data_IF_196073839249
#
_entry.id   IF_196073839249
#
_cell.length_a   1.000
_cell.length_b   1.000
_cell.length_c   1.000
_cell.angle_alpha   90.00
_cell.angle_beta   90.00
_cell.angle_gamma   90.00
#
_symmetry.space_group_name_H-M   'P 1'
#
loop_
_entity.id
_entity.type
_entity.pdbx_description
1 polymer ?
#
# COMPACT_ATOMS: atom_id res chain seq x y z
N UNK A 1 -8.33 15.22 7.58
CA UNK A 1 -7.52 16.20 7.40
C UNK A 1 -6.73 15.06 6.01
N UNK A 2 -6.64 15.49 4.79
CA UNK A 2 -5.22 14.48 4.35
C UNK A 2 -4.41 15.08 4.54
N UNK A 3 -3.01 14.18 4.84
CA UNK A 3 -1.83 13.88 4.82
C UNK A 3 -0.83 13.25 3.74
N UNK A 4 0.62 13.39 3.32
CA UNK A 4 1.36 12.99 2.45
C UNK A 4 2.15 12.75 3.72
N UNK A 5 2.14 11.33 3.42
CA UNK A 5 3.97 10.93 4.31
C UNK A 5 5.20 10.54 2.98
N UNK A 6 6.18 11.20 3.59
CA UNK A 6 7.59 11.52 2.83
C UNK A 6 7.95 10.20 2.36
N UNK A 7 7.65 8.84 3.33
CA UNK A 7 8.44 7.47 3.31
C UNK A 7 7.47 6.47 2.65
N UNK A 8 6.09 7.29 1.99
CA UNK A 8 5.57 6.50 1.45
C UNK A 8 5.38 6.60 -0.45
N UNK A 9 5.98 5.17 -0.94
CA UNK A 9 5.71 5.26 -2.26
C UNK A 9 4.88 5.86 -3.27
N UNK A 10 5.07 6.59 -4.30
CA UNK A 10 4.17 6.81 -5.51
C UNK A 10 4.35 6.90 -6.57
N UNK A 11 3.06 6.27 -7.57
CA UNK A 11 3.70 6.51 -9.19
C UNK A 11 4.53 6.58 -9.48
N UNK A 12 5.66 7.87 -9.20
CA UNK A 12 6.53 8.60 -10.01
C UNK A 12 7.92 8.43 -8.82
N UNK A 13 7.27 7.83 -7.95
CA UNK A 13 9.05 7.93 -6.38
C UNK A 13 8.47 6.92 -5.48
N UNK A 14 10.07 5.93 -5.80
CA UNK A 14 10.26 4.79 -5.08
C UNK A 14 10.58 5.19 -3.71
N UNK A 15 9.94 5.66 -2.71
CA UNK A 15 10.65 5.52 -1.38
C UNK A 15 10.91 3.81 -0.29
N UNK A 16 12.27 2.98 -0.31
CA UNK A 16 12.35 2.14 0.15
C UNK A 16 12.11 2.14 1.67
N UNK A 17 11.70 1.04 2.25
CA UNK A 17 12.15 0.72 3.74
C UNK A 17 12.02 1.30 4.85
N UNK A 18 10.81 2.16 4.66
CA UNK A 18 10.07 2.96 5.82
C UNK A 18 8.85 2.05 6.15
N UNK A 19 8.41 1.99 7.49
CA UNK A 19 7.80 0.99 7.84
C UNK A 19 6.55 2.80 8.55
N UNK A 20 5.04 2.58 7.98
CA UNK A 20 4.31 3.46 8.53
C UNK A 20 4.28 3.72 10.00
N UNK A 21 4.09 4.16 10.74
CA UNK A 21 4.01 4.57 11.79
C UNK A 21 3.87 5.32 12.44
N UNK A 22 2.97 5.07 13.98
CA UNK A 22 1.74 6.27 14.52
C UNK A 22 2.55 6.10 16.18
N UNK A 23 1.95 6.81 16.40
CA UNK A 23 2.34 7.03 17.72
C UNK A 23 1.12 6.20 18.68
N UNK A 24 0.96 5.49 19.41
CA UNK A 24 -0.33 4.68 20.19
C UNK A 24 -1.36 6.09 20.51
N UNK A 25 -1.24 7.38 20.59
CA UNK A 25 -2.19 8.55 21.11
C UNK A 25 -2.52 8.84 19.91
N UNK A 26 -1.83 9.24 18.74
CA UNK A 26 -2.47 9.26 17.24
C UNK A 26 -2.50 8.31 16.21
N UNK A 27 -2.51 7.29 16.64
CA UNK A 27 -3.89 5.76 16.46
C UNK A 27 -4.98 5.90 16.51
N UNK A 28 -5.48 6.36 18.53
CA UNK A 28 -6.51 6.36 18.58
C UNK A 28 -7.18 7.77 18.36
N UNK A 29 -6.38 9.01 18.21
CA UNK A 29 -6.69 10.43 18.27
C UNK A 29 -7.54 10.61 16.61
N UNK A 30 -6.43 10.07 16.31
CA UNK A 30 -6.57 10.77 14.80
C UNK A 30 -6.02 9.88 13.39
N UNK A 31 -6.93 8.65 13.83
CA UNK A 31 -6.50 7.14 13.06
C UNK A 31 -6.84 7.63 11.16
N UNK A 32 -5.84 7.37 10.48
CA UNK A 32 -6.60 6.85 8.90
C UNK A 32 -7.97 6.54 8.94
N UNK A 33 -8.54 6.73 7.95
CA UNK A 33 -10.25 6.80 7.45
C UNK A 33 -9.94 5.57 7.13
N UNK A 34 -11.20 4.95 7.34
CA UNK A 34 -11.31 3.48 6.55
C UNK A 34 -11.26 3.53 4.91
N UNK A 35 -11.67 4.97 4.36
CA UNK A 35 -11.45 4.82 2.62
C UNK A 35 -10.20 4.94 2.65
N UNK A 36 -9.05 4.83 3.41
CA UNK A 36 -7.36 4.74 3.11
C UNK A 36 -7.40 3.33 3.00
N UNK A 37 -6.70 3.11 1.54
CA UNK A 37 -6.14 1.88 1.61
C UNK A 37 -4.76 1.68 1.28
N UNK A 38 -4.14 0.76 1.97
CA UNK A 38 -2.49 0.84 2.27
C UNK A 38 -2.08 -0.34 1.14
N UNK A 39 -1.29 0.01 0.26
CA UNK A 39 -0.69 -0.78 -0.40
C UNK A 39 0.86 -1.13 -0.36
N UNK A 40 0.79 -2.42 0.30
CA UNK A 40 2.22 -3.13 0.29
C UNK A 40 3.08 -3.74 -0.75
N UNK A 41 4.30 -3.47 -1.00
CA UNK A 41 4.63 -3.62 -2.51
C UNK A 41 6.12 -4.44 -1.94
N UNK A 42 6.33 -4.81 -3.44
CA UNK A 42 7.86 -5.93 -3.35
C UNK A 42 7.97 -6.52 -2.16
N UNK A 43 6.79 -7.17 -1.33
CA UNK A 43 6.68 -8.71 -0.71
C UNK A 43 7.43 -9.88 -1.26
N UNK A 44 8.13 -10.69 -0.10
CA UNK A 44 8.80 -11.70 -0.47
C UNK A 44 7.76 -13.03 -0.77
N UNK A 45 7.68 -13.56 -1.20
CA UNK A 45 6.81 -15.14 -1.54
C UNK A 45 6.91 -15.66 -0.66
N UNK A 46 7.25 -15.73 0.73
CA UNK A 46 7.19 -16.04 1.83
C UNK A 46 6.59 -15.29 3.01
N UNK A 47 6.55 -14.21 2.40
CA UNK A 47 5.47 -13.07 3.26
C UNK A 47 4.44 -14.00 3.48
N UNK A 48 4.59 -13.53 5.37
CA UNK A 48 2.79 -13.96 5.82
C UNK A 48 1.97 -12.99 5.46
N UNK A 49 1.95 -12.12 5.03
CA UNK A 49 0.96 -11.10 4.14
C UNK A 49 0.24 -12.09 2.90
N UNK A 50 0.99 -12.93 2.44
CA UNK A 50 0.56 -14.10 1.24
C UNK A 50 0.11 -15.05 1.49
N UNK A 51 0.62 -15.62 2.46
CA UNK A 51 -0.01 -17.09 3.38
C UNK A 51 -0.49 -16.74 4.93
N UNK A 52 0.09 -16.79 5.14
CA UNK A 52 -0.70 -16.61 7.32
C UNK A 52 -2.16 -15.77 7.25
N UNK A 53 -1.83 -14.07 6.45
CA UNK A 53 -2.57 -12.95 6.91
C UNK A 53 -3.39 -13.05 5.35
N UNK A 54 -3.45 -14.09 4.74
CA UNK A 54 -3.82 -13.84 2.90
C UNK A 54 -5.19 -12.77 3.10
N UNK A 55 -5.91 -13.69 4.02
CA UNK A 55 -7.72 -13.22 4.25
C UNK A 55 -7.65 -11.42 4.71
N UNK A 56 -6.62 -10.71 4.94
CA UNK A 56 -6.44 -9.34 5.08
C UNK A 56 -6.21 -8.36 3.74
N UNK A 57 -5.47 -9.31 3.02
CA UNK A 57 -5.29 -8.25 1.61
C UNK A 57 -7.03 -8.64 0.58
N UNK A 58 -7.41 -7.40 0.20
CA UNK A 58 -8.42 -7.28 -0.28
C UNK A 58 -8.44 -6.79 -2.07
N UNK A 59 -8.74 -6.47 -3.14
CA UNK A 59 -8.78 -6.17 -4.35
C UNK A 59 -9.65 -4.13 -3.74
N UNK A 60 -10.04 -3.48 -4.08
CA UNK A 60 -10.36 -2.52 -4.13
C UNK A 60 -11.08 -1.81 -5.79
N UNK A 61 -11.98 -1.47 -5.89
CA UNK A 61 -12.39 -1.28 -7.38
C UNK A 61 -12.37 -1.77 -8.38
N UNK A 62 -11.51 -2.73 -8.38
CA UNK A 62 -11.61 -3.82 -9.43
C UNK A 62 -9.80 -3.27 -9.76
N UNK A 63 -9.36 -2.79 -8.84
CA UNK A 63 -7.55 -2.87 -9.07
C UNK A 63 -6.83 -3.99 -8.45
N UNK A 64 -5.43 -4.20 -9.21
CA UNK A 64 -5.13 -5.22 -8.40
C UNK A 64 -3.82 -4.41 -9.07
N UNK A 65 -2.90 -5.32 -8.01
CA UNK A 65 -0.95 -4.87 -8.32
C UNK A 65 -0.52 -5.30 -9.14
N UNK A 66 -1.06 -6.05 -10.02
CA UNK A 66 -0.33 -6.35 -11.56
C UNK A 66 -0.64 -4.83 -12.48
N UNK A 67 -1.74 -4.74 -12.56
CA UNK A 67 -2.05 -3.18 -12.93
C UNK A 67 -1.21 -1.97 -12.25
N UNK A 68 -1.15 -1.97 -10.86
CA UNK A 68 -0.08 -1.32 -10.14
C UNK A 68 1.60 -1.26 -10.72
N UNK A 69 1.86 -2.16 -11.04
CA UNK A 69 3.60 -2.62 -11.06
C UNK A 69 4.06 -2.43 -12.65
N UNK A 70 2.59 -2.50 -13.79
CA UNK A 70 2.19 -2.23 -14.57
C UNK A 70 2.20 -0.68 -15.26
N UNK A 71 1.27 -0.07 -14.91
CA UNK A 71 1.17 1.10 -14.95
C UNK A 71 1.88 2.31 -14.26
N UNK A 72 2.44 1.90 -12.94
CA UNK A 72 3.47 3.34 -12.73
C UNK A 72 4.80 2.86 -12.90
N UNK A 73 5.60 3.69 -13.23
CA UNK A 73 6.86 4.11 -13.70
C UNK A 73 7.53 3.66 -12.67
N UNK A 74 7.60 4.46 -11.25
CA UNK A 74 8.00 3.74 -9.92
C UNK A 74 7.85 2.28 -9.65
N UNK A 75 7.07 1.77 -9.67
CA UNK A 75 6.76 0.51 -9.38
C UNK A 75 7.26 -0.43 -10.27
N UNK A 76 7.44 -0.67 -11.40
CA UNK A 76 8.12 -0.94 -12.86
C UNK A 76 9.07 -1.54 -12.59
N UNK A 77 10.05 -0.78 -11.87
CA UNK A 77 10.94 -1.25 -11.91
C UNK A 77 11.46 -3.19 -10.73
N UNK A 78 10.51 -3.21 -10.32
CA UNK A 78 9.77 -4.36 -9.70
C UNK A 78 9.52 -5.44 -10.58
N UNK A 79 8.97 -5.07 -11.63
CA UNK A 79 8.64 -5.79 -12.53
C UNK A 79 9.91 -6.61 -13.12
N UNK A 80 10.72 -5.74 -13.52
CA UNK A 80 11.89 -5.43 -14.37
C UNK A 80 13.00 -6.37 -13.53
N UNK A 81 13.49 -6.80 -12.06
CA UNK A 81 13.99 -7.48 -11.64
C UNK A 81 13.75 -8.56 -11.68
N UNK A 82 12.33 -8.94 -10.99
CA UNK A 82 11.89 -10.85 -11.02
C UNK A 82 11.19 -11.16 -12.46
N UNK A 83 11.27 -10.83 -13.12
CA UNK A 83 10.82 -11.15 -14.49
C UNK A 83 9.45 -11.61 -14.43
N UNK A 84 8.90 -11.21 -13.17
CA UNK A 84 7.28 -11.21 -13.12
C UNK A 84 7.29 -10.25 -11.76
N UNK A 85 5.59 -10.05 -11.65
CA UNK A 85 5.18 -9.20 -10.28
C UNK A 85 5.47 -9.57 -9.10
N UNK A 86 6.23 -8.79 -8.42
CA UNK A 86 6.71 -9.40 -6.57
C UNK A 86 4.86 -9.16 -6.53
N UNK A 87 4.86 -10.28 -5.05
CA UNK A 87 3.75 -10.49 -4.64
C UNK A 87 3.29 -8.74 -3.61
N UNK A 88 2.34 -8.75 -3.86
CA UNK A 88 1.76 -7.51 -2.54
C UNK A 88 0.29 -7.62 -2.16
N UNK A 89 0.01 -6.78 -1.28
CA UNK A 89 -1.30 -6.58 -0.48
C UNK A 89 -1.79 -5.33 -0.63
N UNK A 90 -3.21 -5.41 -1.07
CA UNK A 90 -3.71 -4.10 -0.60
C UNK A 90 -4.72 -4.72 0.58
N UNK A 91 -4.61 -3.36 1.66
CA UNK A 91 -5.04 -3.84 2.87
C UNK A 91 -5.59 -2.57 3.95
N UNK A 92 -6.13 -2.53 5.19
CA UNK A 92 -6.72 -0.93 5.94
C UNK A 92 -5.38 -0.88 6.86
N UNK A 93 -5.77 0.13 7.43
CA UNK A 93 -4.61 0.58 8.31
C UNK A 93 -4.95 0.04 9.83
N UNK A 94 -6.36 -1.08 9.98
CA UNK A 94 -6.35 -2.04 10.94
C UNK A 94 -5.48 -2.84 10.81
N UNK A 95 -4.45 -3.21 9.33
CA UNK A 95 -3.92 -4.22 9.59
C UNK A 95 -2.58 -3.91 9.42
N UNK A 96 -1.98 -3.47 9.18
CA UNK A 96 -0.91 -2.05 9.24
C UNK A 96 -0.34 -1.76 10.97
N UNK A 97 -1.84 -1.32 11.28
CA UNK A 97 -1.44 -0.70 12.75
C UNK A 97 -0.37 -1.94 13.59
N UNK A 98 -1.17 -2.85 13.65
CA UNK A 98 -0.56 -4.43 14.41
C UNK A 98 0.81 -4.91 13.44
N UNK A 99 1.18 -4.92 12.00
CA UNK A 99 2.16 -5.92 11.49
C UNK A 99 2.58 -4.73 10.67
N UNK A 100 4.16 -4.36 11.06
CA UNK A 100 4.92 -3.63 10.46
C UNK A 100 5.44 -3.88 8.76
N UNK A 101 6.20 -3.70 8.03
CA UNK A 101 5.94 -4.49 7.01
C UNK A 101 7.62 -5.19 6.71
N UNK A 102 8.18 -5.16 8.37
CA UNK A 102 9.45 -6.38 8.63
C UNK A 102 8.85 -7.48 9.22
N UNK A 103 7.70 -7.19 9.53
CA UNK A 103 6.68 -8.72 9.84
C UNK A 103 6.36 -9.38 8.86
N UNK A 104 5.63 -8.15 7.98
CA UNK A 104 5.24 -8.91 6.51
C UNK A 104 6.09 -9.55 5.07
N UNK A 105 7.43 -9.03 5.94
CA UNK A 105 8.51 -9.30 4.60
C UNK A 105 8.04 -8.26 3.19
N UNK A 106 7.78 -6.98 3.41
CA UNK A 106 7.79 -6.15 2.55
C UNK A 106 8.33 -4.68 2.56
N UNK A 107 8.81 -4.43 1.32
CA UNK A 107 9.87 -3.40 1.29
C UNK A 107 9.56 -1.85 0.87
N UNK A 108 7.88 -1.90 0.29
CA UNK A 108 8.03 -0.75 0.27
C UNK A 108 6.07 -0.67 0.45
N UNK A 109 5.96 0.39 0.75
CA UNK A 109 4.10 0.94 1.00
C UNK A 109 3.48 1.96 -0.04
N UNK A 110 2.55 2.30 -0.73
CA UNK A 110 1.82 3.66 -0.79
C UNK A 110 0.41 3.45 -0.07
N UNK A 111 -0.08 4.00 -0.36
CA UNK A 111 -1.63 4.46 0.60
C UNK A 111 -2.87 5.97 -1.08
N UNK A 112 -3.64 4.88 -1.05
CA UNK A 112 -4.73 5.69 -1.86
C UNK A 112 -6.01 6.66 -0.65
N UNK A 113 -6.73 7.37 -1.36
CA UNK A 113 -8.12 7.58 -0.65
C UNK A 113 -8.74 8.13 -1.76
N UNK A 114 -9.80 7.50 -1.46
CA UNK A 114 -11.07 7.80 -1.94
C UNK A 114 -11.63 6.89 -3.22
N UNK A 115 -11.24 5.82 -2.30
CA UNK A 115 -11.19 4.26 -3.31
C UNK A 115 -12.25 3.97 -4.35
N UNK A 116 -13.50 4.44 -3.61
CA UNK A 116 -15.22 4.08 -4.00
C UNK A 116 -14.92 4.75 -5.67
N UNK A 117 -14.74 6.12 -5.83
CA UNK A 117 -14.26 6.79 -6.83
C UNK A 117 -13.41 6.13 -8.11
N UNK A 118 -12.40 5.61 -7.54
CA UNK A 118 -10.94 4.52 -8.52
C UNK A 118 -11.34 4.01 -9.25
N UNK A 119 -12.64 3.35 -9.18
CA UNK A 119 -13.29 2.34 -10.90
C UNK A 119 -12.85 2.79 -11.96
N UNK A 120 -11.98 1.96 -13.21
CA UNK A 120 -12.19 2.37 -14.13
C UNK A 120 -10.53 3.60 -14.35
N UNK A 121 -10.09 4.60 -13.13
CA UNK A 121 -8.92 5.07 -13.23
C UNK A 121 -7.74 4.56 -13.11
N UNK A 122 -7.10 4.91 -13.50
CA UNK A 122 -5.31 3.88 -13.50
C UNK A 122 -4.81 4.38 -12.03
N UNK A 123 -4.02 3.64 -11.94
CA UNK A 123 -2.67 3.99 -11.22
C UNK A 123 -2.21 5.53 -11.18
N UNK A 124 -1.62 6.05 -11.91
CA UNK A 124 -1.33 6.89 -12.53
C UNK A 124 -2.01 8.42 -12.25
N UNK A 125 -3.70 8.47 -12.05
CA UNK A 125 -4.55 9.52 -11.66
C UNK A 125 -4.67 8.99 -9.97
N UNK A 126 -4.48 8.34 -9.67
CA UNK A 126 -5.13 8.05 -8.16
C UNK A 126 -4.38 8.88 -6.79
N UNK A 127 -5.11 9.04 -6.27
CA UNK A 127 -5.19 10.27 -5.37
C UNK A 127 -4.31 9.40 -3.61
N UNK A 128 -3.60 9.83 -4.17
CA UNK A 128 -2.16 9.55 -2.74
C UNK A 128 -2.21 10.36 -1.70
N UNK A 129 -2.04 9.50 -0.96
CA UNK A 129 -2.06 10.23 0.97
C UNK A 129 -3.18 9.46 1.94
N UNK A 130 -2.96 9.65 2.68
CA UNK A 130 -3.65 9.77 4.30
C UNK A 130 -5.07 10.51 4.45
N UNK A 131 -5.77 10.02 4.40
CA UNK A 131 -7.22 10.53 4.89
C UNK A 131 -6.97 10.04 6.63
N UNK A 132 -6.59 11.38 7.76
CA UNK A 132 -7.45 10.96 8.88
C UNK A 132 -8.61 11.89 9.30
N UNK A 133 -8.95 11.04 10.14
CA UNK A 133 -10.30 11.37 10.86
C UNK A 133 -10.46 12.03 12.56
#
# INVERSE_FOLDING_TARGET
MTIYDPAMSTCSILQPHHDFIMTDIQSVTIPPTPDTVFALLNCSIDSPVLNHYKNLCFDFSGHSCDELYGACNAFRVFHLLTNSSPPCCFTAYDTVKFMSMNILDCTHYTTVINTDNLRGIGPLDWVYGIKLS
#
